data_IF_194949860602
#
_entry.id   IF_194949860602
#
_cell.length_a   1.000
_cell.length_b   1.000
_cell.length_c   1.000
_cell.angle_alpha   90.00
_cell.angle_beta   90.00
_cell.angle_gamma   90.00
#
_symmetry.space_group_name_H-M   'P 1'
#
loop_
_entity.id
_entity.type
_entity.pdbx_description
1 polymer ?
#
# COMPACT_ATOMS: atom_id res chain seq x y z
N UNK A 1 8.45 -34.47 -11.59
CA UNK A 1 8.99 -33.26 -12.03
C UNK A 1 7.66 -32.20 -11.07
N UNK A 2 6.24 -32.31 -11.21
CA UNK A 2 5.75 -31.57 -9.94
C UNK A 2 6.05 -30.75 -8.79
N UNK A 3 6.97 -31.91 -8.48
CA UNK A 3 7.36 -31.16 -6.61
C UNK A 3 8.36 -30.10 -6.29
N UNK A 4 9.31 -29.96 -7.43
CA UNK A 4 10.18 -28.87 -7.66
C UNK A 4 9.90 -27.44 -8.26
N UNK A 5 8.05 -28.03 -8.94
CA UNK A 5 7.66 -26.54 -10.08
C UNK A 5 7.01 -25.95 -9.06
N UNK A 6 6.11 -26.86 -7.93
CA UNK A 6 6.00 -26.18 -6.63
C UNK A 6 6.46 -25.47 -5.59
N UNK A 7 7.87 -26.11 -5.77
CA UNK A 7 9.14 -25.19 -4.86
C UNK A 7 9.56 -23.71 -5.20
N UNK A 8 9.69 -24.06 -6.85
CA UNK A 8 10.15 -22.84 -7.53
C UNK A 8 8.78 -21.54 -7.68
N UNK A 9 7.58 -22.46 -7.90
CA UNK A 9 6.52 -21.12 -7.95
C UNK A 9 6.86 -20.45 -6.27
N UNK A 10 7.08 -21.36 -5.41
CA UNK A 10 6.88 -20.67 -3.76
C UNK A 10 7.96 -19.94 -3.37
N UNK A 11 9.03 -19.92 -4.18
CA UNK A 11 10.42 -19.00 -3.74
C UNK A 11 9.92 -17.66 -4.67
N UNK A 12 9.35 -17.64 -5.99
CA UNK A 12 9.36 -16.90 -6.67
C UNK A 12 7.91 -15.56 -6.38
N UNK A 13 6.67 -16.88 -5.53
CA UNK A 13 5.85 -15.87 -4.63
C UNK A 13 6.39 -14.93 -3.81
N UNK A 14 7.44 -15.66 -3.05
CA UNK A 14 8.08 -14.78 -1.77
C UNK A 14 8.84 -13.68 -2.22
N UNK A 15 10.01 -14.24 -3.41
CA UNK A 15 10.25 -12.73 -4.27
C UNK A 15 9.38 -11.90 -4.57
N UNK A 16 8.11 -12.08 -4.66
CA UNK A 16 7.76 -11.02 -5.57
C UNK A 16 6.54 -10.42 -4.50
N UNK A 17 6.38 -11.04 -3.39
CA UNK A 17 5.65 -10.32 -2.13
C UNK A 17 6.53 -9.30 -1.70
N UNK A 18 7.98 -9.61 -1.38
CA UNK A 18 9.05 -8.44 -0.93
C UNK A 18 9.40 -7.63 -2.12
N UNK A 19 9.12 -7.83 -3.28
CA UNK A 19 9.33 -6.52 -3.91
C UNK A 19 7.80 -5.75 -4.56
N UNK A 20 7.09 -6.41 -3.64
CA UNK A 20 5.51 -5.65 -3.96
C UNK A 20 5.73 -4.59 -2.66
N UNK A 21 6.10 -5.31 -1.55
CA UNK A 21 6.44 -4.38 -0.23
C UNK A 21 7.66 -3.34 -0.47
N UNK A 22 8.39 -3.65 -1.31
CA UNK A 22 9.61 -2.63 -1.79
C UNK A 22 8.84 -1.30 -2.33
N UNK A 23 8.35 -1.89 -3.54
CA UNK A 23 6.94 -1.02 -4.53
C UNK A 23 6.21 0.36 -3.33
N UNK A 24 5.62 -0.71 -2.84
CA UNK A 24 4.57 -0.15 -1.46
C UNK A 24 5.25 1.08 -1.13
N UNK A 25 6.51 0.85 -0.35
CA UNK A 25 6.81 1.89 0.69
C UNK A 25 7.81 2.81 -0.17
N UNK A 26 8.41 2.94 -1.49
CA UNK A 26 8.77 3.55 -2.56
C UNK A 26 7.72 4.66 -2.84
N UNK A 27 6.56 3.82 -2.94
CA UNK A 27 5.55 4.83 -3.70
C UNK A 27 4.45 5.57 -2.38
N UNK A 28 4.76 5.19 -1.24
CA UNK A 28 4.55 6.13 0.36
C UNK A 28 5.51 7.76 0.10
N UNK A 29 6.40 6.78 0.12
CA UNK A 29 7.59 8.08 0.21
C UNK A 29 7.40 8.98 -0.94
N UNK A 30 7.54 8.40 -2.15
CA UNK A 30 6.89 9.11 -3.67
C UNK A 30 6.29 10.45 -3.33
N UNK A 31 4.45 9.83 -2.53
CA UNK A 31 3.61 10.64 -2.68
C UNK A 31 3.56 11.42 -1.35
N UNK A 32 3.89 11.00 -0.22
CA UNK A 32 4.50 11.74 0.91
C UNK A 32 5.26 12.99 0.35
N UNK A 33 6.27 13.20 -0.42
CA UNK A 33 7.45 14.31 -0.83
C UNK A 33 6.43 14.91 -1.50
N UNK A 34 5.73 14.30 -2.89
CA UNK A 34 4.90 15.60 -3.42
C UNK A 34 3.52 15.60 -2.52
N UNK A 35 3.19 15.65 -1.76
CA UNK A 35 2.74 16.16 -0.53
C UNK A 35 3.00 17.24 -0.01
N UNK A 36 4.36 17.15 -0.01
CA UNK A 36 4.67 17.72 0.90
C UNK A 36 5.28 18.74 0.37
N UNK A 37 6.04 18.86 -0.96
CA UNK A 37 6.20 19.48 -2.20
C UNK A 37 4.96 20.42 -2.35
N UNK A 38 3.60 19.99 -2.48
CA UNK A 38 2.70 20.40 -3.15
C UNK A 38 2.13 21.59 -1.58
N UNK A 39 2.35 21.07 -0.46
CA UNK A 39 2.17 22.06 0.68
C UNK A 39 3.30 22.86 0.67
N UNK A 40 4.10 23.17 0.30
CA UNK A 40 5.04 23.95 0.24
C UNK A 40 4.98 25.29 -0.79
N UNK A 41 4.51 24.86 -1.72
CA UNK A 41 3.85 25.37 -2.45
C UNK A 41 2.18 26.28 -2.44
N UNK A 42 1.81 25.37 -2.04
CA UNK A 42 0.11 26.00 -1.29
C UNK A 42 0.25 27.43 0.13
N UNK A 43 1.07 26.32 0.74
CA UNK A 43 1.63 27.57 1.52
C UNK A 43 2.39 29.16 1.49
N UNK A 44 2.97 29.38 -0.08
CA UNK A 44 2.88 30.15 -0.34
C UNK A 44 1.60 31.24 -1.46
N UNK A 45 0.62 30.18 -1.10
CA UNK A 45 -0.83 30.31 -1.85
C UNK A 45 -1.87 30.94 -1.03
N UNK A 46 -1.79 31.13 0.30
CA UNK A 46 -2.99 32.01 0.69
C UNK A 46 -3.84 32.96 -0.18
N UNK A 47 -3.34 32.69 -1.24
CA UNK A 47 -3.69 34.16 -2.38
C UNK A 47 -4.66 32.88 -3.31
N UNK A 48 -4.53 31.89 -3.53
CA UNK A 48 -5.88 31.67 -4.31
C UNK A 48 -7.05 29.93 -3.45
N UNK A 49 -8.01 30.96 -3.09
CA UNK A 49 -9.59 30.21 -3.54
C UNK A 49 -10.02 29.41 -2.74
N UNK A 50 -10.92 28.84 -2.09
CA UNK A 50 -11.80 27.32 -2.16
C UNK A 50 -10.99 26.19 -3.36
N UNK A 51 -10.51 26.45 -4.31
CA UNK A 51 -10.09 25.23 -4.90
C UNK A 51 -9.31 24.83 -5.59
N UNK A 52 -7.86 24.50 -4.41
CA UNK A 52 -6.94 24.38 -4.38
C UNK A 52 -6.58 22.65 -3.85
N UNK A 53 -7.45 21.67 -4.21
CA UNK A 53 -7.75 20.34 -3.95
C UNK A 53 -6.62 19.93 -4.15
N UNK A 54 -5.41 19.41 -3.34
CA UNK A 54 -4.51 18.48 -4.09
C UNK A 54 -5.14 17.59 -5.09
N UNK A 55 -4.44 17.42 -6.15
CA UNK A 55 -4.93 16.16 -7.26
C UNK A 55 -4.92 15.04 -7.05
N UNK A 56 -5.89 14.54 -7.00
CA UNK A 56 -6.44 12.97 -7.07
C UNK A 56 -5.57 12.35 -7.02
N UNK A 57 -4.44 11.97 -7.95
CA UNK A 57 -3.86 11.51 -8.27
C UNK A 57 -2.77 10.88 -7.26
N UNK A 58 -2.45 12.06 -5.97
CA UNK A 58 -1.46 11.95 -5.14
C UNK A 58 -2.04 11.10 -3.63
N UNK A 59 -3.44 11.02 -3.68
CA UNK A 59 -4.32 10.29 -2.60
C UNK A 59 -4.28 8.82 -3.07
N UNK A 60 -4.26 8.67 -4.53
CA UNK A 60 -4.52 7.07 -5.45
C UNK A 60 -3.23 6.52 -5.42
N UNK A 61 -2.45 6.91 -5.19
CA UNK A 61 -0.62 6.55 -4.98
C UNK A 61 -0.63 6.74 -3.71
N UNK A 62 -0.63 7.51 -2.57
CA UNK A 62 -0.76 7.13 -1.15
C UNK A 62 -1.59 5.56 -0.73
N UNK A 63 -2.83 5.56 -1.49
CA UNK A 63 -3.79 4.65 -0.91
C UNK A 63 -3.61 3.67 -1.45
N UNK A 64 -2.91 2.94 -2.72
CA UNK A 64 -2.34 1.99 -3.65
C UNK A 64 -0.52 1.41 -3.14
N UNK A 65 0.11 2.49 -2.23
CA UNK A 65 1.35 2.26 -1.13
C UNK A 65 0.77 1.42 -0.04
N UNK A 66 0.29 2.08 0.75
CA UNK A 66 -0.57 1.80 1.81
C UNK A 66 -1.18 0.45 1.40
N UNK A 67 -2.05 0.07 0.41
CA UNK A 67 -2.76 -1.37 0.26
C UNK A 67 -1.97 -2.66 -0.13
N UNK A 68 -0.22 -2.05 -1.20
CA UNK A 68 0.84 -3.44 -1.20
C UNK A 68 1.07 -2.97 -0.43
N UNK A 69 1.54 -2.44 0.80
CA UNK A 69 2.17 -2.92 2.16
C UNK A 69 1.44 -3.84 3.39
N UNK A 70 -0.24 -3.50 3.20
CA UNK A 70 -0.89 -4.15 3.70
C UNK A 70 -0.96 -5.98 3.29
N UNK A 71 -0.58 -5.73 2.16
CA UNK A 71 -0.66 -7.34 1.17
C UNK A 71 0.36 -7.76 0.93
N UNK A 72 1.72 -6.97 1.52
CA UNK A 72 2.97 -7.58 1.85
C UNK A 72 2.72 -8.29 3.21
N UNK A 73 2.85 -7.93 4.40
CA UNK A 73 2.40 -7.74 6.21
C UNK A 73 1.57 -9.05 5.82
N UNK A 74 0.22 -9.39 5.61
CA UNK A 74 -0.62 -10.19 5.56
C UNK A 74 -0.07 -11.64 5.19
N UNK A 75 0.92 -11.70 3.98
CA UNK A 75 1.66 -12.80 3.22
C UNK A 75 2.77 -13.15 4.45
N UNK A 76 3.55 -12.16 4.92
CA UNK A 76 4.69 -12.38 6.46
C UNK A 76 3.85 -13.11 7.58
N UNK A 77 2.70 -12.61 7.82
CA UNK A 77 1.80 -13.22 9.08
C UNK A 77 1.38 -14.69 8.97
N UNK A 78 0.61 -14.43 7.29
CA UNK A 78 0.37 -16.07 7.00
C UNK A 78 1.41 -17.03 7.31
N UNK A 79 2.65 -17.08 7.46
CA UNK A 79 3.14 -17.75 7.34
C UNK A 79 4.33 -18.17 8.64
N UNK A 80 3.83 -17.12 10.00
CA UNK A 80 4.30 -17.09 11.04
C UNK A 80 3.12 -17.57 12.04
N UNK A 81 1.46 -17.40 11.84
CA UNK A 81 0.55 -17.55 12.55
C UNK A 81 0.14 -19.02 12.64
N UNK A 82 0.83 -19.98 13.62
CA UNK A 82 0.31 -21.19 14.01
C UNK A 82 -0.41 -20.58 15.51
N UNK A 83 -0.16 -19.50 16.20
CA UNK A 83 -1.20 -18.89 17.28
C UNK A 83 -1.13 -17.38 17.40
N UNK A 84 -2.80 -17.05 17.58
CA UNK A 84 -2.83 -15.99 18.26
C UNK A 84 -3.46 -14.57 17.42
N UNK A 85 -4.65 -14.17 17.04
CA UNK A 85 -4.78 -12.68 17.32
C UNK A 85 -5.12 -11.88 16.36
N UNK A 86 -4.38 -11.65 15.34
CA UNK A 86 -3.91 -10.77 14.14
C UNK A 86 -5.50 -10.71 13.08
N UNK A 87 -6.35 -11.01 13.09
CA UNK A 87 -7.44 -10.42 12.24
C UNK A 87 -7.64 -9.55 12.22
N UNK A 88 -7.88 -8.71 12.96
CA UNK A 88 -8.20 -6.96 13.12
C UNK A 88 -7.66 -6.33 11.82
N UNK A 89 -6.33 -6.10 10.92
CA UNK A 89 -6.04 -5.63 10.11
C UNK A 89 -6.50 -5.80 8.57
N UNK A 90 -7.11 -7.37 8.20
CA UNK A 90 -7.70 -7.57 7.07
C UNK A 90 -9.23 -7.61 7.08
N UNK A 91 -9.71 -7.50 7.91
CA UNK A 91 -11.27 -7.09 7.79
C UNK A 91 -11.27 -5.47 7.36
N UNK A 92 -10.60 -4.58 8.01
CA UNK A 92 -11.15 -2.83 7.65
C UNK A 92 -10.40 -2.99 5.83
N UNK A 93 -9.54 -3.59 5.73
CA UNK A 93 -9.63 -3.21 4.04
C UNK A 93 -10.57 -3.66 3.18
N UNK A 94 -10.69 -4.88 3.52
CA UNK A 94 -11.98 -5.48 2.57
C UNK A 94 -13.58 -5.09 2.91
N UNK A 95 -13.59 -3.85 4.14
CA UNK A 95 -14.84 -3.50 4.29
C UNK A 95 -14.66 -1.91 3.35
N UNK A 96 -13.94 -1.88 3.27
CA UNK A 96 -13.62 0.27 2.19
C UNK A 96 -13.77 -0.18 1.10
N UNK A 97 -13.06 -1.81 0.56
CA UNK A 97 -13.66 -2.03 -1.12
C UNK A 97 -15.39 -2.59 -1.17
N UNK A 98 -15.92 -2.76 -0.32
CA UNK A 98 -17.28 -3.40 -0.27
C UNK A 98 -18.28 -1.57 -0.62
N UNK A 99 -17.82 -1.09 0.65
CA UNK A 99 -18.86 0.35 0.65
C UNK A 99 -18.49 1.31 -0.34
N UNK A 100 -17.97 1.41 -1.76
CA UNK A 100 -17.50 1.98 -2.96
C UNK A 100 -18.51 1.52 -3.81
N UNK A 101 -18.99 0.42 -3.69
CA UNK A 101 -20.53 -0.63 -4.83
C UNK A 101 -21.42 -0.25 -4.24
#
# INVERSE_FOLDING_TARGET
MGRMARSFLQSLLKLVNSVIGLVGMGMILYSFWMLRVWFRQVGTFWAAGPGSTPPWFIYTFLGLGVTFCLITCSGHVAAETANGHCLSCVSFFQEVNLKSL
#
